data_IF_284776164277
#
_entry.id   IF_284776164277
#
_cell.length_a   1.000
_cell.length_b   1.000
_cell.length_c   1.000
_cell.angle_alpha   90.00
_cell.angle_beta   90.00
_cell.angle_gamma   90.00
#
_symmetry.space_group_name_H-M   'P 1'
#
loop_
_entity.id
_entity.type
_entity.pdbx_description
1 polymer ?
#
# COMPACT_ATOMS: atom_id res chain seq x y z
N UNK A 1 5.93 -4.11 -6.43
CA UNK A 1 4.40 -3.14 -6.56
C UNK A 1 5.09 -1.85 -7.83
N UNK A 2 6.17 -2.09 -7.67
CA UNK A 2 6.71 -0.71 -9.31
C UNK A 2 5.89 -1.33 -10.10
N UNK A 3 6.07 -2.27 -10.53
CA UNK A 3 5.10 -2.81 -11.72
C UNK A 3 3.80 -2.68 -12.05
N UNK A 4 3.32 -3.15 -10.57
CA UNK A 4 1.62 -2.59 -10.79
C UNK A 4 1.38 -0.91 -10.70
N UNK A 5 2.38 -0.47 -10.38
CA UNK A 5 1.70 1.24 -10.78
C UNK A 5 1.97 1.32 -11.90
N UNK A 6 2.88 0.47 -13.04
CA UNK A 6 3.47 1.09 -14.29
C UNK A 6 2.10 0.52 -15.05
N UNK A 7 2.15 -0.88 -14.68
CA UNK A 7 0.76 -1.47 -15.23
C UNK A 7 -0.91 -0.40 -14.79
N UNK A 8 -0.73 0.50 -13.83
CA UNK A 8 -2.38 0.96 -13.25
C UNK A 8 -2.02 2.50 -14.42
N UNK A 9 -0.67 2.99 -14.54
CA UNK A 9 -0.77 4.02 -14.65
C UNK A 9 -1.12 3.90 -16.79
N UNK A 10 -0.41 2.49 -17.24
CA UNK A 10 -0.51 2.46 -18.31
C UNK A 10 -2.38 2.39 -18.72
N UNK A 11 -3.01 1.16 -17.98
CA UNK A 11 -4.72 1.01 -17.96
C UNK A 11 -5.19 2.25 -18.12
N UNK A 12 -4.59 3.60 -16.71
CA UNK A 12 -5.28 4.89 -17.31
C UNK A 12 -5.09 5.30 -18.66
N UNK A 13 -3.81 5.47 -19.03
CA UNK A 13 -3.25 6.22 -20.27
C UNK A 13 -4.49 5.76 -21.59
N UNK A 14 -4.54 4.51 -21.65
CA UNK A 14 -5.58 3.41 -22.33
C UNK A 14 -6.84 3.99 -22.72
N UNK A 15 -7.32 3.87 -21.32
CA UNK A 15 -8.56 4.48 -20.83
C UNK A 15 -8.52 6.24 -21.36
N UNK A 16 -7.98 6.64 -21.32
CA UNK A 16 -7.91 8.23 -21.41
C UNK A 16 -7.81 8.83 -22.74
N UNK A 17 -7.20 7.73 -23.49
CA UNK A 17 -6.97 8.35 -25.02
C UNK A 17 -8.42 7.32 -25.88
N UNK A 18 -9.37 6.34 -24.64
CA UNK A 18 -10.15 5.75 -25.44
C UNK A 18 -11.64 7.01 -25.08
N UNK A 19 -11.37 7.57 -24.36
CA UNK A 19 -12.35 8.81 -24.01
C UNK A 19 -12.18 9.94 -24.73
N UNK A 20 -10.76 10.22 -25.18
CA UNK A 20 -10.40 11.36 -26.39
C UNK A 20 -11.25 10.63 -27.28
N UNK A 21 -11.18 9.86 -28.13
CA UNK A 21 -11.46 9.36 -28.92
C UNK A 21 -13.17 9.97 -28.98
N UNK A 22 -13.85 9.91 -27.87
CA UNK A 22 -15.64 9.81 -28.03
C UNK A 22 -15.46 11.22 -27.61
N UNK A 23 -14.30 12.17 -27.69
CA UNK A 23 -14.92 13.85 -27.02
C UNK A 23 -15.38 13.93 -25.83
N UNK A 24 -14.24 12.62 -24.95
CA UNK A 24 -14.75 13.36 -23.69
C UNK A 24 -13.46 13.14 -23.06
N UNK A 25 -13.56 13.89 -21.79
CA UNK A 25 -12.02 13.63 -20.96
C UNK A 25 -12.15 12.93 -20.10
N UNK A 26 -11.24 12.36 -19.35
CA UNK A 26 -10.65 11.17 -17.83
C UNK A 26 -9.39 11.64 -17.48
N UNK A 27 -10.24 12.61 -16.00
CA UNK A 27 -9.33 12.89 -14.90
C UNK A 27 -8.83 11.91 -14.25
N UNK A 28 -7.63 12.27 -13.52
CA UNK A 28 -6.73 10.95 -13.29
C UNK A 28 -6.89 11.22 -11.68
N UNK A 29 -7.66 10.54 -11.08
CA UNK A 29 -7.37 10.65 -9.43
C UNK A 29 -7.27 9.17 -8.67
N UNK A 30 -7.02 9.36 -7.28
CA UNK A 30 -6.35 8.43 -6.84
C UNK A 30 -6.95 6.93 -7.27
N UNK A 31 -8.36 7.28 -6.86
CA UNK A 31 -9.72 5.90 -6.95
C UNK A 31 -9.28 5.48 -8.24
N UNK A 32 -9.26 6.34 -8.98
CA UNK A 32 -9.03 6.03 -10.63
C UNK A 32 -7.48 4.92 -10.97
N UNK A 33 -7.05 5.69 -10.20
CA UNK A 33 -5.49 4.70 -10.16
C UNK A 33 -5.29 2.87 -9.32
N UNK A 34 -6.18 3.17 -8.66
CA UNK A 34 -6.38 2.43 -7.37
C UNK A 34 -7.37 1.47 -8.18
N UNK A 35 -8.21 1.61 -8.78
CA UNK A 35 -8.42 0.18 -9.81
C UNK A 35 -7.80 -0.35 -10.59
N UNK A 36 -6.92 0.10 -11.02
CA UNK A 36 -5.77 -0.47 -11.84
C UNK A 36 -4.44 -1.34 -10.74
N UNK A 37 -4.99 -1.28 -9.43
CA UNK A 37 -3.63 -2.17 -8.82
C UNK A 37 -4.12 -3.39 -8.20
N UNK A 38 -3.62 -4.41 -8.27
CA UNK A 38 -4.30 -5.41 -7.71
C UNK A 38 -4.70 -5.63 -6.45
N UNK A 39 -4.86 -4.48 -5.70
CA UNK A 39 -5.82 -4.80 -4.59
C UNK A 39 -6.77 -3.77 -4.77
N UNK A 40 -6.85 -3.60 -6.24
CA UNK A 40 -8.31 -3.22 -6.20
C UNK A 40 -9.55 -3.60 -5.27
N UNK A 41 -10.26 -2.58 -4.59
CA UNK A 41 -11.30 -3.22 -4.04
C UNK A 41 -10.79 -3.63 -2.39
N UNK A 42 -9.55 -3.26 -2.32
CA UNK A 42 -9.13 -3.94 -0.82
C UNK A 42 -8.60 -2.39 0.01
N UNK A 43 -8.92 -2.18 0.96
CA UNK A 43 -8.73 -1.14 1.65
C UNK A 43 -7.11 -1.16 2.18
N UNK A 44 -6.54 0.00 2.32
CA UNK A 44 -5.24 -0.23 2.15
C UNK A 44 -4.81 -0.41 3.99
N UNK A 45 -3.65 -1.19 4.00
CA UNK A 45 -3.45 -1.56 5.36
C UNK A 45 -3.02 -0.57 6.09
N UNK A 46 -3.34 -0.78 7.47
CA UNK A 46 -3.34 0.43 8.57
C UNK A 46 -2.15 -0.23 9.07
N UNK A 47 -1.22 -1.43 9.14
CA UNK A 47 0.02 -1.80 9.67
C UNK A 47 0.58 -2.55 9.19
N UNK A 48 2.39 -2.08 8.95
CA UNK A 48 2.65 -3.38 8.14
C UNK A 48 4.03 -3.46 9.30
N UNK A 49 3.64 -4.84 8.98
CA UNK A 49 4.94 -5.65 10.26
C UNK A 49 6.04 -6.61 9.75
N UNK A 50 7.55 -5.86 9.58
CA UNK A 50 8.76 -6.71 8.76
C UNK A 50 9.13 -7.30 10.16
N UNK A 51 9.53 -8.45 9.56
CA UNK A 51 9.95 -9.46 10.73
C UNK A 51 11.75 -9.57 10.16
N UNK A 52 12.44 -10.32 11.39
CA UNK A 52 14.10 -10.17 10.82
C UNK A 52 14.69 -9.02 11.14
N UNK A 53 13.93 -8.03 11.31
CA UNK A 53 15.02 -6.95 11.57
C UNK A 53 15.12 -5.73 10.26
N UNK A 54 14.06 -6.55 9.53
CA UNK A 54 14.94 -5.62 8.58
C UNK A 54 13.56 -4.03 8.06
N UNK A 55 14.48 -2.91 8.29
CA UNK A 55 13.78 -1.76 7.90
C UNK A 55 13.54 -1.06 6.71
N UNK A 56 13.69 -2.52 6.00
CA UNK A 56 13.16 -1.49 4.41
C UNK A 56 12.05 -2.22 3.77
N UNK A 57 11.74 -1.64 2.97
CA UNK A 57 10.39 -1.96 2.57
C UNK A 57 10.56 -3.07 0.81
N UNK A 58 11.68 -2.99 0.36
CA UNK A 58 12.07 -3.98 -0.80
C UNK A 58 10.59 -3.76 -2.12
N UNK A 59 10.39 -2.41 -2.28
CA UNK A 59 9.51 -2.56 -3.54
C UNK A 59 8.04 -3.62 -2.69
N UNK A 60 7.60 -3.34 -1.40
CA UNK A 60 6.30 -3.79 -1.38
C UNK A 60 5.29 -3.27 -0.89
N UNK A 61 4.31 -3.56 -1.84
CA UNK A 61 3.19 -2.56 -1.63
C UNK A 61 3.00 -1.07 -1.52
N UNK A 62 4.17 -0.56 -2.18
CA UNK A 62 4.69 0.53 -2.50
C UNK A 62 3.22 2.27 -1.86
N UNK A 63 2.67 2.11 -2.83
CA UNK A 63 1.21 2.79 -2.74
C UNK A 63 0.68 2.62 -1.97
N UNK A 64 -0.17 1.35 -1.45
CA UNK A 64 -0.90 1.09 -0.29
C UNK A 64 -0.17 1.00 1.10
N UNK A 65 0.97 1.53 1.54
CA UNK A 65 1.22 1.42 2.82
C UNK A 65 1.78 2.45 2.66
N UNK A 66 1.78 3.75 1.86
CA UNK A 66 1.94 5.09 2.15
C UNK A 66 1.56 5.48 3.92
N UNK A 67 0.78 5.63 4.06
CA UNK A 67 0.14 5.75 5.56
C UNK A 67 -0.17 4.79 6.51
N UNK A 68 1.05 3.68 6.18
CA UNK A 68 0.56 2.85 7.37
C UNK A 68 1.55 2.59 8.31
N UNK A 69 1.46 2.10 9.91
CA UNK A 69 2.51 2.69 10.48
C UNK A 69 3.39 0.70 10.14
N UNK A 70 4.18 1.36 10.48
CA UNK A 70 5.63 0.28 10.22
C UNK A 70 5.78 -0.17 11.71
N UNK A 71 5.87 -1.78 11.96
CA UNK A 71 6.73 -2.30 13.04
C UNK A 71 8.02 -3.38 12.30
N UNK A 72 9.07 -3.10 13.44
CA UNK A 72 10.28 -3.67 12.85
C UNK A 72 9.97 -4.77 14.17
N UNK A 73 10.35 -6.18 13.85
CA UNK A 73 10.74 -7.21 15.13
C UNK A 73 11.82 -8.18 14.33
N UNK A 74 12.92 -8.16 15.60
CA UNK A 74 13.71 -9.60 14.70
C UNK A 74 13.53 -11.03 14.80
N UNK A 75 12.19 -11.37 15.43
CA UNK A 75 11.90 -12.07 14.63
C UNK A 75 11.98 -12.59 13.67
N UNK A 76 12.72 -13.47 13.18
CA UNK A 76 12.29 -14.44 11.83
C UNK A 76 10.92 -14.89 11.38
N UNK A 77 10.77 -14.82 10.34
CA UNK A 77 9.15 -14.85 10.04
C UNK A 77 8.87 -16.59 10.29
N UNK A 78 9.97 -17.89 10.31
CA UNK A 78 9.38 -19.14 11.07
C UNK A 78 8.75 -19.16 12.35
N UNK A 79 9.72 -18.28 13.09
CA UNK A 79 9.08 -18.67 14.79
C UNK A 79 8.38 -17.05 15.21
N UNK A 80 7.82 -16.23 13.70
CA UNK A 80 7.15 -15.65 14.00
C UNK A 80 5.50 -16.07 14.69
N UNK A 81 5.09 -15.67 16.06
CA UNK A 81 3.81 -16.34 16.89
C UNK A 81 2.66 -15.33 16.81
N UNK A 82 1.46 -16.16 17.84
CA UNK A 82 0.64 -15.10 17.87
C UNK A 82 1.11 -13.83 19.39
N UNK A 83 2.11 -14.34 20.04
CA UNK A 83 2.45 -13.33 21.01
C UNK A 83 3.23 -12.45 20.28
N UNK A 84 3.97 -12.44 19.47
CA UNK A 84 4.70 -11.71 18.53
C UNK A 84 3.87 -10.42 17.67
N UNK A 85 3.32 -11.26 17.42
CA UNK A 85 1.76 -10.53 16.30
C UNK A 85 1.36 -9.48 17.66
N UNK A 86 0.86 -9.83 19.15
CA UNK A 86 0.13 -9.31 19.74
C UNK A 86 0.92 -8.12 20.36
N UNK A 87 1.97 -8.45 20.09
CA UNK A 87 3.39 -7.10 20.39
C UNK A 87 3.13 -6.10 19.45
N UNK A 88 2.93 -6.90 18.41
CA UNK A 88 2.83 -5.62 17.20
C UNK A 88 2.09 -4.34 17.26
N UNK A 89 0.63 -5.62 17.74
CA UNK A 89 -0.51 -4.77 17.75
C UNK A 89 -1.10 -3.91 19.11
N UNK A 90 -0.10 -4.25 20.25
CA UNK A 90 0.12 -2.91 20.79
C UNK A 90 1.24 -1.64 20.38
N UNK A 91 2.12 -2.28 19.86
CA UNK A 91 2.76 -1.00 19.68
C UNK A 91 2.27 -0.09 18.51
N UNK A 92 1.15 -0.58 17.52
CA UNK A 92 0.48 -0.18 16.98
C UNK A 92 -0.16 0.86 17.91
N UNK A 93 -1.03 0.35 18.73
CA UNK A 93 -2.32 1.48 19.48
C UNK A 93 -1.51 1.98 20.10
N UNK A 94 -0.36 2.27 20.16
CA UNK A 94 0.08 2.89 21.17
C UNK A 94 1.09 4.54 20.74
N UNK A 95 0.91 3.98 19.03
CA UNK A 95 1.37 5.72 18.31
C UNK A 95 0.32 5.87 17.79
N UNK A 96 0.08 7.62 17.72
CA UNK A 96 -0.05 8.56 17.37
C UNK A 96 -0.52 8.56 15.88
N UNK A 97 -1.72 7.78 15.23
CA UNK A 97 -1.36 8.09 13.86
C UNK A 97 -2.40 9.23 13.14
N UNK A 98 -1.14 10.02 11.81
CA UNK A 98 -1.98 11.13 11.54
C UNK A 98 -2.27 10.71 10.11
N UNK A 99 -2.49 9.78 9.62
CA UNK A 99 -3.24 9.72 7.98
C UNK A 99 -2.01 10.55 7.42
N UNK A 100 -0.99 11.12 7.01
CA UNK A 100 -0.55 11.67 5.62
C UNK A 100 -0.39 13.53 6.73
N UNK A 101 -0.99 13.56 7.61
CA UNK A 101 -1.32 14.95 7.92
C UNK A 101 0.18 14.98 8.96
N UNK A 102 0.95 16.26 8.92
CA UNK A 102 2.12 16.96 8.82
C UNK A 102 2.30 17.50 9.62
#
# INVERSE_FOLDING_TARGET
SRQEMMNAAQAYADAAIAAHEKGEELVLTEELFEQGLDTADIPDPDLLIRTSGEMRISNFLLWQIAYSEFVCTDVLWPDFNRYDFLKALLEFQSRDRRFGAV
#
